data_IF_404817502940
#
_entry.id   IF_404817502940
#
_cell.length_a   1.000
_cell.length_b   1.000
_cell.length_c   1.000
_cell.angle_alpha   90.00
_cell.angle_beta   90.00
_cell.angle_gamma   90.00
#
_symmetry.space_group_name_H-M   'P 1'
#
loop_
_entity.id
_entity.type
_entity.pdbx_description
1 polymer ?
#
# COMPACT_ATOMS: atom_id res chain seq x y z
N UNK A 1 -3.77 6.10 -1.44
CA UNK A 1 -4.88 6.79 -1.58
C UNK A 1 -5.11 8.19 -1.05
N UNK A 2 -5.00 8.75 -0.01
CA UNK A 2 -4.81 10.47 0.36
C UNK A 2 -4.04 11.29 -0.50
N UNK A 3 -2.91 10.50 -0.64
CA UNK A 3 -2.05 11.57 -1.29
C UNK A 3 -1.97 11.64 -2.66
N UNK A 4 -2.55 10.45 -3.11
CA UNK A 4 -2.83 10.55 -4.69
C UNK A 4 -4.08 11.37 -5.07
N UNK A 5 -4.86 10.78 -4.38
CA UNK A 5 -6.10 12.05 -4.53
C UNK A 5 -5.77 13.04 -4.42
N UNK A 6 -4.84 14.05 -3.80
CA UNK A 6 -4.30 15.60 -3.70
C UNK A 6 -3.78 15.79 -4.59
N UNK A 7 -2.74 14.63 -5.09
CA UNK A 7 -1.70 15.22 -6.03
C UNK A 7 -2.90 15.56 -7.28
N UNK A 8 -3.76 14.70 -7.79
CA UNK A 8 -4.87 14.09 -9.09
C UNK A 8 -5.44 15.59 -8.87
N UNK A 9 -6.30 15.84 -7.70
CA UNK A 9 -7.09 16.84 -7.76
C UNK A 9 -6.63 18.46 -7.93
N UNK A 10 -5.18 18.38 -7.48
CA UNK A 10 -4.20 19.29 -7.23
C UNK A 10 -4.00 20.08 -8.91
N UNK A 11 -3.54 18.80 -9.83
CA UNK A 11 -3.64 19.18 -11.18
C UNK A 11 -4.67 19.23 -11.92
N UNK A 12 -5.89 19.57 -11.55
CA UNK A 12 -7.60 19.45 -11.84
C UNK A 12 -8.07 18.64 -12.34
N UNK A 13 -7.71 17.34 -11.51
CA UNK A 13 -8.50 16.16 -11.76
C UNK A 13 -10.10 16.21 -11.58
N UNK A 14 -10.66 15.46 -11.76
CA UNK A 14 -11.99 15.04 -11.23
C UNK A 14 -11.86 13.52 -10.46
N UNK A 15 -11.97 13.98 -9.02
CA UNK A 15 -11.38 12.64 -8.57
C UNK A 15 -12.31 11.89 -7.49
N UNK A 16 -12.86 10.91 -7.56
CA UNK A 16 -13.33 9.98 -6.58
C UNK A 16 -12.55 8.63 -5.79
N UNK A 17 -12.68 9.22 -4.47
CA UNK A 17 -11.81 8.10 -3.67
C UNK A 17 -13.00 7.43 -2.79
N UNK A 18 -12.88 5.68 -2.90
CA UNK A 18 -13.56 5.14 -2.20
C UNK A 18 -12.70 4.67 -1.34
N UNK A 19 -13.49 4.22 0.04
CA UNK A 19 -12.50 3.90 1.07
C UNK A 19 -14.44 2.91 1.76
N UNK A 20 -14.06 1.76 2.69
CA UNK A 20 -14.69 0.96 3.56
C UNK A 20 -15.01 1.70 4.68
N UNK A 21 -14.07 2.95 5.52
CA UNK A 21 -14.34 3.45 6.60
C UNK A 21 -15.04 4.62 6.39
N UNK A 22 -16.64 4.84 6.76
CA UNK A 22 -16.98 6.01 7.00
C UNK A 22 -16.50 7.01 7.87
N UNK A 23 -15.79 6.50 9.16
CA UNK A 23 -15.07 7.52 9.92
C UNK A 23 -13.67 7.72 8.63
N UNK A 24 -13.00 7.39 8.14
CA UNK A 24 -12.27 7.98 7.57
C UNK A 24 -12.27 8.64 6.29
N UNK A 25 -13.60 8.11 5.72
CA UNK A 25 -14.34 9.04 4.97
C UNK A 25 -14.85 10.87 5.00
N UNK A 26 -15.60 10.58 6.27
CA UNK A 26 -15.56 11.87 7.32
C UNK A 26 -14.47 12.91 7.38
N UNK A 27 -13.32 12.32 8.23
CA UNK A 27 -12.04 12.95 8.10
C UNK A 27 -11.56 13.66 6.82
N UNK A 28 -11.27 12.66 5.52
CA UNK A 28 -11.05 13.27 4.66
C UNK A 28 -11.98 14.39 3.62
N UNK A 29 -13.39 14.25 4.35
CA UNK A 29 -14.07 15.18 3.40
C UNK A 29 -13.39 17.15 4.35
N UNK A 30 -13.32 16.91 5.67
CA UNK A 30 -12.40 17.97 5.99
C UNK A 30 -11.53 18.60 5.59
N UNK A 31 -10.31 17.55 5.68
CA UNK A 31 -8.66 18.18 5.04
C UNK A 31 -8.56 17.86 3.42
N UNK A 32 -9.45 17.18 2.70
CA UNK A 32 -9.24 17.27 1.45
C UNK A 32 -9.80 18.18 0.54
N UNK A 33 -9.24 18.90 -0.64
CA UNK A 33 -9.50 19.76 -1.87
C UNK A 33 -10.93 19.36 -2.14
N UNK A 34 -12.07 20.34 -1.96
CA UNK A 34 -13.37 20.32 -2.61
C UNK A 34 -13.71 19.34 -3.94
N UNK A 35 -12.75 19.35 -4.77
CA UNK A 35 -13.44 18.54 -5.81
C UNK A 35 -12.95 17.60 -5.83
N UNK A 36 -12.73 16.61 -4.32
CA UNK A 36 -12.85 15.00 -4.21
C UNK A 36 -14.25 14.61 -4.25
N UNK A 37 -14.27 14.11 -4.69
CA UNK A 37 -16.01 12.92 -4.28
C UNK A 37 -15.33 11.94 -3.35
N UNK A 38 -16.13 12.16 -2.48
CA UNK A 38 -15.58 10.51 -1.44
C UNK A 38 -16.69 9.61 -1.08
N UNK A 39 -16.76 8.06 -1.74
CA UNK A 39 -17.92 7.52 -1.71
C UNK A 39 -17.32 6.36 -0.85
N UNK A 40 -18.44 5.61 -0.48
CA UNK A 40 -18.03 4.05 0.45
C UNK A 40 -17.81 2.89 -0.54
N UNK A 41 -16.81 2.56 -0.12
CA UNK A 41 -16.37 1.30 -1.37
C UNK A 41 -17.29 -0.30 -1.07
N UNK A 42 -17.72 -0.33 -2.01
CA UNK A 42 -18.77 -1.19 -2.22
C UNK A 42 -18.26 -1.83 -3.53
N UNK A 43 -18.93 -3.21 -4.06
CA UNK A 43 -18.88 -3.72 -5.40
C UNK A 43 -19.61 -2.74 -6.42
N UNK A 44 -20.68 -2.52 -6.22
CA UNK A 44 -21.63 -1.83 -7.05
C UNK A 44 -20.68 -0.35 -7.18
N UNK A 45 -20.68 0.67 -6.35
CA UNK A 45 -20.02 1.76 -6.47
C UNK A 45 -18.54 1.26 -7.43
N UNK A 46 -17.48 0.30 -6.53
CA UNK A 46 -16.48 0.48 -8.06
C UNK A 46 -16.99 0.10 -9.74
N UNK A 47 -17.62 -1.18 -9.46
CA UNK A 47 -18.06 -1.71 -10.68
C UNK A 47 -18.72 -0.16 -11.84
N UNK A 48 -19.45 0.54 -11.12
CA UNK A 48 -19.89 2.17 -12.02
C UNK A 48 -18.58 2.90 -11.72
N UNK A 49 -17.65 3.33 -11.05
CA UNK A 49 -17.29 4.45 -11.18
C UNK A 49 -16.15 4.38 -12.46
N UNK A 50 -15.63 2.95 -12.29
CA UNK A 50 -14.94 2.44 -12.98
C UNK A 50 -14.94 2.32 -14.37
N UNK A 51 -16.25 2.52 -15.05
CA UNK A 51 -16.63 2.37 -16.47
C UNK A 51 -16.33 3.90 -17.10
N UNK A 52 -16.33 4.61 -16.34
CA UNK A 52 -16.14 6.41 -16.44
C UNK A 52 -14.60 6.47 -16.32
N UNK A 53 -14.04 5.54 -15.56
CA UNK A 53 -12.73 6.00 -15.26
C UNK A 53 -11.37 6.48 -16.18
N UNK A 54 -11.26 7.77 -16.75
CA UNK A 54 -9.95 7.67 -17.58
C UNK A 54 -8.60 7.19 -16.68
N UNK A 55 -8.48 7.34 -15.81
CA UNK A 55 -7.28 6.48 -14.73
C UNK A 55 -7.81 6.01 -13.37
N UNK A 56 -7.14 4.74 -12.88
CA UNK A 56 -7.48 3.96 -11.38
C UNK A 56 -6.56 3.74 -10.83
N UNK A 57 -6.32 4.47 -9.60
CA UNK A 57 -5.19 4.07 -8.94
C UNK A 57 -5.47 2.86 -7.11
N UNK A 58 -5.03 1.97 -7.61
CA UNK A 58 -5.25 0.58 -6.81
C UNK A 58 -3.83 1.04 -5.35
N UNK A 59 -5.15 1.35 -4.16
CA UNK A 59 -4.04 2.26 -3.28
C UNK A 59 -4.75 1.17 -1.98
N UNK A 60 -4.71 0.30 -2.23
CA UNK A 60 -4.95 -0.87 -0.73
C UNK A 60 -4.35 -1.47 -0.53
N UNK A 61 -4.01 -1.30 1.08
CA UNK A 61 -3.05 -1.93 1.82
C UNK A 61 -3.19 -2.34 3.21
N UNK A 62 -3.00 -4.02 3.33
CA UNK A 62 -3.52 -4.30 4.73
C UNK A 62 -1.82 -4.76 5.05
N UNK A 63 -1.37 -3.85 6.23
CA UNK A 63 -0.52 -4.28 6.75
C UNK A 63 -0.15 -6.24 7.15
N UNK A 64 0.43 -6.78 6.86
CA UNK A 64 1.16 -7.76 6.64
C UNK A 64 0.32 -8.93 6.50
N UNK A 65 -0.84 -8.41 5.41
CA UNK A 65 -1.18 -9.63 4.20
C UNK A 65 -1.19 -9.14 2.95
N UNK A 66 -1.88 -10.02 2.06
CA UNK A 66 -2.10 -9.95 0.69
C UNK A 66 -2.94 -8.79 0.36
N UNK A 67 -2.99 -8.48 -0.45
CA UNK A 67 -3.75 -7.02 -1.10
C UNK A 67 -5.30 -7.68 -1.14
N UNK A 68 -6.54 -7.25 -0.81
CA UNK A 68 -7.51 -8.13 -1.39
C UNK A 68 -7.87 -7.59 -3.40
N UNK A 69 -8.15 -8.50 -4.00
CA UNK A 69 -8.43 -8.34 -5.33
C UNK A 69 -10.24 -7.46 -5.34
N UNK A 70 -9.84 -6.45 -5.49
CA UNK A 70 -10.88 -5.23 -5.28
C UNK A 70 -11.44 -5.13 -6.57
N UNK A 71 -11.42 -5.08 -7.97
CA UNK A 71 -10.67 -4.65 -8.94
C UNK A 71 -10.59 -6.18 -10.07
N UNK A 72 -11.99 -6.91 -10.39
CA UNK A 72 -11.77 -7.63 -10.78
C UNK A 72 -11.51 -7.61 -12.84
N UNK A 73 -11.10 -8.81 -13.15
CA UNK A 73 -11.06 -8.62 -14.71
C UNK A 73 -12.08 -8.33 -15.84
N UNK A 74 -13.07 -8.66 -15.06
CA UNK A 74 -14.78 -7.75 -15.85
C UNK A 74 -14.91 -6.89 -15.79
N UNK A 75 -14.34 -6.25 -14.90
CA UNK A 75 -14.44 -4.16 -14.32
C UNK A 75 -13.73 -4.03 -15.37
N UNK A 76 -12.43 -4.69 -15.62
CA UNK A 76 -11.53 -3.74 -16.50
C UNK A 76 -11.95 -3.81 -18.00
N UNK A 77 -12.47 -5.25 -18.21
CA UNK A 77 -12.97 -5.10 -19.75
C UNK A 77 -13.83 -4.01 -20.04
N UNK A 78 -14.59 -3.54 -18.76
CA UNK A 78 -15.55 -2.40 -19.38
C UNK A 78 -14.99 -0.93 -18.89
N UNK A 79 -13.71 -0.76 -18.78
CA UNK A 79 -13.19 0.55 -18.92
C UNK A 79 -13.17 1.06 -20.27
N UNK A 80 -12.85 2.33 -20.18
CA UNK A 80 -12.64 3.24 -21.73
C UNK A 80 -11.27 2.92 -22.10
N UNK A 81 -10.98 2.73 -23.35
CA UNK A 81 -10.37 1.86 -24.02
C UNK A 81 -8.78 3.22 -23.79
N UNK A 82 -8.09 2.92 -23.68
CA UNK A 82 -6.49 3.55 -23.33
C UNK A 82 -6.64 4.31 -22.24
N UNK A 83 -7.95 3.93 -21.15
CA UNK A 83 -7.61 4.12 -19.82
C UNK A 83 -6.15 3.10 -19.02
N UNK A 84 -5.85 4.26 -17.73
CA UNK A 84 -4.65 3.64 -17.13
C UNK A 84 -5.50 3.62 -15.92
N UNK A 85 -4.38 2.16 -15.15
CA UNK A 85 -4.35 1.44 -14.04
C UNK A 85 -3.09 1.53 -13.37
N UNK A 86 -2.95 2.15 -12.41
CA UNK A 86 -1.82 2.73 -11.42
C UNK A 86 -2.29 1.22 -9.95
N UNK A 87 -1.52 0.49 -9.99
CA UNK A 87 -1.66 -1.00 -8.59
C UNK A 87 0.18 -0.53 -8.03
N UNK A 88 -0.36 0.30 -6.94
CA UNK A 88 0.40 1.07 -5.48
C UNK A 88 0.21 -0.14 -4.56
N UNK A 89 -0.75 -0.87 -4.46
CA UNK A 89 -0.38 -2.30 -3.33
C UNK A 89 0.22 -3.11 -4.24
N UNK A 90 0.88 -3.48 -5.58
CA UNK A 90 1.58 -4.14 -5.94
C UNK A 90 2.76 -4.90 -5.38
N UNK A 91 3.62 -4.33 -4.68
CA UNK A 91 4.16 -5.01 -3.65
C UNK A 91 3.79 -6.22 -1.88
N UNK A 92 2.41 -5.83 -2.80
CA UNK A 92 1.98 -7.01 -1.75
C UNK A 92 0.94 -7.81 -2.80
N UNK A 93 0.78 -8.02 -3.69
CA UNK A 93 0.20 -8.79 -4.68
C UNK A 93 -0.40 -7.95 -5.60
N UNK A 94 -1.36 -6.86 -5.68
CA UNK A 94 -1.89 -6.00 -5.86
C UNK A 94 -3.35 -6.14 -5.86
N UNK A 95 -4.29 -5.18 -5.58
CA UNK A 95 -5.37 -4.91 -5.30
C UNK A 95 -6.11 -5.24 -6.61
N UNK A 96 -5.66 -5.45 -8.21
CA UNK A 96 -6.44 -5.32 -9.22
C UNK A 96 -6.27 -6.75 -9.72
N UNK A 97 -7.22 -7.77 -10.15
CA UNK A 97 -6.97 -9.26 -10.94
C UNK A 97 -5.83 -8.98 -11.82
N UNK A 98 -5.86 -8.48 -12.97
CA UNK A 98 -4.87 -8.06 -13.83
C UNK A 98 -3.46 -7.90 -13.60
N UNK A 99 -3.59 -7.46 -12.73
CA UNK A 99 -2.35 -6.34 -12.12
C UNK A 99 -0.82 -7.70 -11.79
N UNK A 100 0.09 -7.91 -12.76
CA UNK A 100 1.14 -8.42 -12.42
C UNK A 100 2.76 -7.31 -12.09
N UNK A 101 3.57 -7.91 -11.64
CA UNK A 101 4.90 -6.79 -11.28
C UNK A 101 5.27 -6.86 -12.50
N UNK A 102 5.79 -4.96 -12.28
CA UNK A 102 6.32 -4.99 -13.84
C UNK A 102 8.09 -3.98 -13.23
N UNK A 103 8.86 -3.55 -14.02
CA UNK A 103 10.29 -2.80 -13.65
C UNK A 103 10.02 -1.50 -14.11
N UNK A 104 11.10 -0.78 -13.03
CA UNK A 104 11.48 0.85 -13.98
C UNK A 104 11.84 0.40 -15.04
N UNK A 105 12.53 -0.83 -15.72
CA UNK A 105 13.00 -0.77 -17.31
C UNK A 105 11.95 -1.05 -17.89
N UNK A 106 10.51 -1.84 -17.69
CA UNK A 106 9.73 -2.27 -18.71
C UNK A 106 8.45 -2.12 -17.33
N UNK A 107 7.88 -0.37 -17.52
CA UNK A 107 6.82 -0.62 -16.64
C UNK A 107 5.67 -0.70 -16.92
N UNK A 108 5.10 -0.78 -17.81
CA UNK A 108 3.37 -0.87 -18.29
C UNK A 108 3.54 -1.71 -19.33
N UNK A 109 2.05 -2.25 -19.08
CA UNK A 109 1.90 -3.37 -20.28
C UNK A 109 0.57 -3.00 -20.39
N UNK A 110 0.15 -3.21 -21.73
CA UNK A 110 -1.91 -3.31 -22.15
C UNK A 110 -2.40 -4.69 -21.96
N UNK A 111 -3.43 -4.74 -21.50
CA UNK A 111 -4.36 -5.59 -21.36
C UNK A 111 -5.67 -5.19 -21.39
N UNK A 112 -6.87 -5.68 -22.07
CA UNK A 112 -8.03 -5.21 -22.34
C UNK A 112 -8.21 -3.87 -23.17
N UNK A 113 -7.46 -3.29 -23.68
CA UNK A 113 -6.86 -2.01 -24.05
C UNK A 113 -6.97 -1.12 -23.03
N UNK A 114 -6.50 -1.35 -21.78
CA UNK A 114 -5.83 -0.97 -20.12
C UNK A 114 -4.42 -0.86 -20.36
N UNK A 115 -3.89 0.41 -20.23
CA UNK A 115 -2.80 0.56 -19.41
C UNK A 115 -2.49 0.17 -18.26
N UNK A 116 -1.67 -0.86 -18.08
CA UNK A 116 -1.27 -1.03 -16.70
C UNK A 116 -0.08 -0.85 -16.12
N UNK A 117 0.19 -0.06 -14.87
CA UNK A 117 1.60 0.34 -14.26
C UNK A 117 1.79 -0.30 -12.95
N UNK A 118 2.29 -1.54 -13.29
CA UNK A 118 2.20 -2.24 -11.94
C UNK A 118 4.24 -2.19 -11.09
N UNK A 119 4.87 -1.33 -11.07
CA UNK A 119 6.27 -1.15 -10.80
C UNK A 119 6.61 -1.05 -9.43
N UNK A 120 7.38 -2.19 -9.21
CA UNK A 120 7.44 -2.57 -7.68
C UNK A 120 8.52 -1.75 -7.01
N UNK A 121 8.55 -1.01 -5.78
CA UNK A 121 9.78 -0.33 -5.09
C UNK A 121 9.29 1.13 -6.08
N UNK A 122 8.13 1.47 -6.21
CA UNK A 122 8.52 3.06 -6.69
C UNK A 122 8.13 4.60 -5.92
N UNK A 123 8.61 4.15 -4.95
CA UNK A 123 9.78 5.26 -4.61
C UNK A 123 11.65 5.25 -4.61
N UNK A 124 11.67 4.20 -5.33
CA UNK A 124 12.93 4.01 -5.51
C UNK A 124 13.45 4.57 -6.80
N UNK A 125 12.65 5.26 -7.59
CA UNK A 125 12.61 6.10 -8.87
C UNK A 125 12.94 7.87 -8.62
N UNK A 126 12.76 7.80 -7.18
CA UNK A 126 12.88 9.26 -6.19
C UNK A 126 14.28 9.25 -5.16
N UNK A 127 15.22 8.31 -5.59
CA UNK A 127 15.18 7.94 -4.28
C UNK A 127 16.09 9.37 -3.60
N UNK A 128 16.04 10.48 -3.67
CA UNK A 128 16.52 11.71 -3.04
C UNK A 128 15.64 11.91 -1.96
N UNK A 129 14.13 12.08 -2.60
CA UNK A 129 13.28 12.28 -1.69
C UNK A 129 12.76 11.25 -0.72
N UNK A 130 12.80 10.11 -1.44
CA UNK A 130 12.34 8.74 -0.41
C UNK A 130 13.58 8.77 0.34
N UNK A 131 15.03 8.66 0.19
CA UNK A 131 15.52 8.72 1.30
C UNK A 131 15.53 9.43 2.28
N UNK A 132 15.76 10.33 2.18
CA UNK A 132 15.48 11.64 3.03
C UNK A 132 13.97 11.31 4.21
N UNK A 133 12.76 10.90 3.66
CA UNK A 133 11.84 10.60 4.41
C UNK A 133 11.75 9.26 5.06
N UNK A 134 12.27 8.39 4.36
CA UNK A 134 12.61 7.05 4.98
C UNK A 134 13.90 7.29 5.99
N UNK A 135 14.74 8.16 5.99
CA UNK A 135 16.01 8.15 7.23
C UNK A 135 15.24 9.26 7.82
N UNK A 136 14.78 10.36 8.21
CA UNK A 136 13.95 11.05 8.93
C UNK A 136 13.12 10.01 9.71
N UNK A 137 12.20 8.95 9.04
CA UNK A 137 11.25 8.17 10.30
C UNK A 137 12.00 7.18 10.75
N UNK A 138 13.24 6.24 10.37
CA UNK A 138 13.91 5.73 10.88
C UNK A 138 15.20 6.13 11.92
N UNK A 139 15.44 7.29 11.65
CA UNK A 139 16.77 7.92 12.23
C UNK A 139 16.64 7.36 14.03
N UNK A 140 15.45 7.57 14.30
CA UNK A 140 15.25 7.59 16.17
C UNK A 140 15.62 6.13 16.33
N UNK A 141 14.74 4.96 16.05
CA UNK A 141 15.17 3.74 15.94
C UNK A 141 16.61 3.00 15.60
N UNK A 142 17.22 3.53 14.94
CA UNK A 142 18.64 3.25 14.32
C UNK A 142 19.40 3.72 15.51
N UNK A 143 19.36 4.61 15.97
CA UNK A 143 20.09 5.45 17.43
C UNK A 143 19.84 4.66 18.55
N UNK A 144 18.74 4.44 18.90
CA UNK A 144 17.97 3.60 19.98
C UNK A 144 18.97 2.57 19.64
N UNK A 145 19.02 1.70 18.70
CA UNK A 145 19.32 -0.04 18.46
C UNK A 145 21.05 0.77 18.73
N UNK A 146 21.37 1.38 18.09
CA UNK A 146 23.18 1.84 18.23
C UNK A 146 23.33 2.17 19.79
N UNK A 147 22.79 2.83 20.26
CA UNK A 147 23.19 2.97 22.03
C UNK A 147 22.96 2.06 22.74
N UNK A 148 22.10 1.70 22.67
CA UNK A 148 21.28 0.72 23.81
C UNK A 148 22.01 -1.09 23.29
N UNK A 149 21.94 -1.58 22.22
CA UNK A 149 21.72 -2.45 20.98
C UNK A 149 20.61 -3.10 21.59
N UNK A 150 20.24 -4.20 20.37
CA UNK A 150 18.66 -4.76 20.36
C UNK A 150 17.87 -5.04 20.83
N UNK A 151 18.46 -5.96 22.26
CA UNK A 151 18.06 -6.41 23.16
C UNK A 151 17.22 -5.81 23.85
N UNK A 152 17.88 -4.22 24.53
CA UNK A 152 17.66 -3.51 25.31
C UNK A 152 16.76 -2.58 25.08
N UNK A 153 16.86 -2.08 23.51
CA UNK A 153 16.44 -1.23 22.44
C UNK A 153 15.27 -1.34 22.22
N UNK A 154 14.73 -3.17 21.88
CA UNK A 154 13.58 -3.52 22.14
C UNK A 154 12.51 -4.40 22.99
N UNK A 155 13.23 -4.16 24.16
CA UNK A 155 12.49 -4.14 25.42
C UNK A 155 12.07 -2.63 25.87
N UNK A 156 12.64 -2.11 25.73
CA UNK A 156 12.21 -0.23 26.58
C UNK A 156 11.33 -0.14 25.23
N UNK A 157 11.67 -0.08 24.03
CA UNK A 157 10.52 0.31 22.83
C UNK A 157 9.50 -0.51 22.27
N UNK A 158 8.52 -0.58 22.51
CA UNK A 158 7.11 -1.37 21.88
C UNK A 158 7.38 -1.29 20.29
N UNK A 159 7.36 -0.37 20.04
CA UNK A 159 6.93 0.08 18.25
C UNK A 159 8.58 -0.62 17.92
N UNK A 160 9.63 -0.60 17.91
CA UNK A 160 10.88 -1.77 17.83
C UNK A 160 10.47 -3.26 18.00
N UNK A 161 10.09 -3.86 19.18
CA UNK A 161 9.64 -5.16 19.33
C UNK A 161 8.66 -5.42 18.16
N UNK A 162 7.63 -5.10 18.05
CA UNK A 162 6.59 -4.94 16.91
C UNK A 162 7.06 -5.22 15.70
N UNK A 163 8.85 -4.95 15.43
CA UNK A 163 9.35 -4.87 14.43
C UNK A 163 10.25 -5.98 14.00
N UNK A 164 10.50 -6.45 14.93
CA UNK A 164 11.09 -7.99 15.39
C UNK A 164 10.55 -9.42 14.57
N UNK A 165 11.21 -9.53 13.70
CA UNK A 165 10.51 -10.51 12.33
C UNK A 165 11.17 -12.02 12.86
N UNK A 166 12.49 -12.00 12.86
CA UNK A 166 13.41 -13.36 13.22
C UNK A 166 14.34 -13.11 14.17
N UNK A 167 14.42 -13.68 14.95
CA UNK A 167 15.79 -14.10 16.32
C UNK A 167 16.27 -15.28 16.17
N UNK A 168 17.41 -15.38 16.54
CA UNK A 168 17.99 -17.07 17.23
C UNK A 168 17.74 -17.70 16.00
N UNK A 169 17.23 -17.99 14.90
CA UNK A 169 16.27 -18.71 14.11
C UNK A 169 14.60 -19.43 14.33
N UNK A 170 14.38 -18.44 15.46
CA UNK A 170 12.98 -18.04 15.41
C UNK A 170 12.03 -17.17 15.15
N UNK A 171 10.58 -17.43 14.15
CA UNK A 171 9.82 -16.03 13.77
C UNK A 171 9.18 -15.80 15.03
N UNK A 172 9.18 -14.61 15.30
CA UNK A 172 8.44 -13.38 16.14
C UNK A 172 7.14 -12.94 15.32
N UNK A 173 7.15 -13.08 13.96
CA UNK A 173 5.92 -12.33 13.64
C UNK A 173 5.17 -13.24 12.90
N UNK A 174 4.10 -13.35 13.41
CA UNK A 174 2.66 -13.97 13.37
C UNK A 174 2.69 -14.23 11.94
N UNK A 175 2.49 -12.87 11.10
CA UNK A 175 1.67 -12.83 9.89
C UNK A 175 2.52 -13.93 8.96
N UNK A 176 4.08 -13.56 9.26
CA UNK A 176 5.48 -14.11 8.60
C UNK A 176 5.26 -15.92 9.06
N UNK A 177 4.93 -16.38 9.88
CA UNK A 177 4.93 -17.42 10.60
C UNK A 177 3.26 -18.55 9.67
N UNK A 178 2.27 -17.56 9.45
CA UNK A 178 1.49 -17.92 9.21
C UNK A 178 1.68 -18.16 7.73
N UNK A 179 2.20 -17.80 7.05
CA UNK A 179 2.36 -17.30 5.24
C UNK A 179 2.80 -18.46 4.84
N UNK A 180 4.14 -18.72 6.09
CA UNK A 180 5.03 -20.08 5.56
C UNK A 180 4.63 -21.55 5.85
N UNK A 181 3.88 -20.98 7.21
CA UNK A 181 3.55 -22.46 7.72
C UNK A 181 4.54 -23.04 8.72
N UNK A 182 5.39 -21.75 9.38
CA UNK A 182 6.48 -21.82 10.50
C UNK A 182 5.82 -22.10 11.93
N UNK A 183 6.46 -22.64 12.49
CA UNK A 183 6.39 -22.21 14.17
C UNK A 183 7.00 -20.50 14.17
N UNK A 184 5.63 -20.01 15.36
CA UNK A 184 5.52 -19.01 15.92
C UNK A 184 6.20 -18.74 17.14
N UNK A 185 6.87 -17.82 17.54
CA UNK A 185 7.41 -17.75 19.02
C UNK A 185 7.22 -16.73 19.54
N UNK A 186 6.54 -16.12 20.49
CA UNK A 186 6.11 -14.63 20.98
C UNK A 186 7.33 -13.97 21.49
N UNK A 187 7.92 -12.89 21.51
CA UNK A 187 8.85 -11.88 21.42
C UNK A 187 9.07 -12.02 22.70
N UNK A 188 8.12 -11.78 23.41
CA UNK A 188 8.44 -12.32 25.26
C UNK A 188 9.25 -13.66 25.36
N UNK A 189 9.62 -14.73 24.83
CA UNK A 189 9.86 -16.03 25.00
C UNK A 189 11.08 -15.86 24.42
N UNK A 190 11.03 -14.81 23.64
CA UNK A 190 12.82 -14.98 22.94
C UNK A 190 13.55 -14.34 23.23
N UNK A 191 13.31 -13.40 24.40
CA UNK A 191 14.42 -11.94 24.53
C UNK A 191 14.87 -11.70 26.13
N UNK A 192 14.13 -13.04 26.72
CA UNK A 192 14.99 -12.85 27.89
C UNK A 192 15.03 -11.96 29.02
#
# INVERSE_FOLDING_TARGET
>A
GTNAAKVAAGIGANVTLLDISINRLKYLADVLPKNITLLISNQHNIEEEIKDADAVIGAVLIPGAKAPKLITEEMIKKMKPNSVIVDVAIDQGGCIETSRPTSHSDPVFKLHNVLHYCVTNMPGAFARTSTFALTNATLPYGLEIANKGYKKAIKENKALAKGLNVIDGKITYQPVAKAFKLKYYPVEEVNG
#
